data_IF_524671110653
#
_entry.id   IF_524671110653
#
_cell.length_a   1.000
_cell.length_b   1.000
_cell.length_c   1.000
_cell.angle_alpha   90.00
_cell.angle_beta   90.00
_cell.angle_gamma   90.00
#
_symmetry.space_group_name_H-M   'P 1'
#
loop_
_entity.id
_entity.type
_entity.pdbx_description
1 polymer ?
#
# COMPACT_ATOMS: atom_id res chain seq x y z
N UNK A 1 6.84 0.58 -10.81
CA UNK A 1 7.06 0.52 -9.30
C UNK A 1 7.55 -0.61 -8.58
N UNK A 2 8.42 -0.42 -7.42
CA UNK A 2 8.44 -2.42 -6.85
C UNK A 2 7.97 -2.23 -6.01
N UNK A 3 7.72 -3.87 -6.03
CA UNK A 3 7.28 -3.53 -4.50
C UNK A 3 8.30 -3.72 -3.07
N UNK A 4 7.74 -3.08 -2.17
CA UNK A 4 8.35 -3.70 -0.84
C UNK A 4 8.22 -4.72 -0.59
N UNK A 5 8.66 -5.47 0.98
CA UNK A 5 8.78 -6.03 1.49
C UNK A 5 7.12 -6.43 2.15
N UNK A 6 6.69 -5.19 2.76
CA UNK A 6 5.56 -5.33 3.55
C UNK A 6 4.74 -5.30 2.73
N UNK A 7 4.95 -5.05 0.84
CA UNK A 7 3.56 -5.18 -0.09
C UNK A 7 3.17 -6.61 0.20
N UNK A 8 4.12 -7.17 0.68
CA UNK A 8 3.61 -8.90 -0.18
C UNK A 8 2.70 -9.49 1.36
N UNK A 9 2.67 -8.58 2.38
CA UNK A 9 2.15 -9.18 3.21
C UNK A 9 0.12 -8.86 2.52
N UNK A 10 -0.07 -7.97 1.60
CA UNK A 10 -1.69 -7.85 1.38
C UNK A 10 -1.87 -8.99 0.13
N UNK A 11 -1.11 -9.69 -0.29
CA UNK A 11 -1.69 -10.95 -0.93
C UNK A 11 -0.92 -12.42 -0.37
N UNK A 12 -0.80 -12.21 0.97
CA UNK A 12 -0.82 -13.62 1.58
C UNK A 12 -2.00 -14.08 2.63
N UNK A 13 -2.24 -14.93 2.40
CA UNK A 13 -3.71 -15.49 3.31
C UNK A 13 -3.62 -15.02 4.55
N UNK A 14 -4.72 -14.33 4.92
CA UNK A 14 -4.80 -13.49 6.28
C UNK A 14 -4.89 -14.22 7.56
N UNK A 15 -4.61 -15.67 7.49
CA UNK A 15 -4.45 -16.38 8.82
C UNK A 15 -3.07 -16.72 9.00
N UNK A 16 -2.05 -16.17 7.98
CA UNK A 16 -0.51 -16.76 7.63
C UNK A 16 0.14 -15.25 8.54
N UNK A 17 -0.47 -14.19 8.08
CA UNK A 17 -0.07 -13.07 8.04
C UNK A 17 0.70 -12.75 9.47
N UNK A 18 0.25 -12.90 10.63
CA UNK A 18 0.61 -12.60 11.89
C UNK A 18 1.84 -13.42 12.34
N UNK A 19 1.83 -14.59 12.00
CA UNK A 19 2.68 -15.28 11.99
C UNK A 19 4.14 -15.16 11.14
N UNK A 20 3.75 -16.29 10.20
CA UNK A 20 4.73 -16.82 9.06
C UNK A 20 5.23 -15.32 8.02
N UNK A 21 3.57 -14.69 7.69
CA UNK A 21 4.06 -13.45 7.02
C UNK A 21 5.03 -12.01 7.58
N UNK A 22 4.93 -12.16 9.00
CA UNK A 22 5.71 -11.20 9.67
C UNK A 22 6.95 -11.88 9.49
N UNK A 23 7.00 -12.78 9.88
CA UNK A 23 9.09 -13.84 10.14
C UNK A 23 9.16 -13.59 8.46
N UNK A 24 8.72 -13.88 7.68
CA UNK A 24 9.25 -13.67 6.36
C UNK A 24 9.94 -12.15 6.04
N UNK A 25 8.77 -11.42 6.52
CA UNK A 25 9.10 -9.68 6.51
C UNK A 25 10.43 -9.89 6.97
N UNK A 26 10.54 -10.39 8.22
CA UNK A 26 12.05 -10.11 9.47
C UNK A 26 13.33 -10.19 8.51
N UNK A 27 13.35 -11.78 7.69
CA UNK A 27 14.02 -12.82 7.66
C UNK A 27 14.31 -11.55 6.18
N UNK A 28 12.99 -11.38 5.30
CA UNK A 28 13.72 -10.45 4.24
C UNK A 28 14.70 -8.69 4.09
N UNK A 29 14.29 -7.84 5.61
CA UNK A 29 14.76 -6.89 5.74
C UNK A 29 16.03 -7.24 6.46
N UNK A 30 16.38 -8.60 7.25
CA UNK A 30 17.83 -8.90 7.47
C UNK A 30 18.42 -9.20 6.41
N UNK A 31 17.78 -10.12 5.12
CA UNK A 31 18.56 -10.21 3.88
C UNK A 31 18.71 -8.63 3.07
N UNK A 32 18.29 -7.67 2.92
CA UNK A 32 18.55 -6.34 2.29
C UNK A 32 19.17 -5.75 3.56
N UNK A 33 19.61 -5.43 4.79
CA UNK A 33 20.30 -4.97 5.75
C UNK A 33 21.57 -5.77 5.27
N UNK A 34 21.76 -7.03 5.42
CA UNK A 34 23.37 -7.54 4.89
C UNK A 34 23.44 -6.96 3.11
N UNK A 35 22.89 -7.14 2.29
CA UNK A 35 23.27 -6.81 0.96
C UNK A 35 23.69 -5.53 1.03
N UNK A 36 23.10 -4.31 1.83
CA UNK A 36 23.72 -3.06 1.81
C UNK A 36 24.71 -2.72 2.47
N UNK A 37 24.89 -3.57 3.68
CA UNK A 37 26.15 -3.45 4.98
C UNK A 37 25.71 -2.65 5.73
N UNK A 38 24.32 -2.56 5.68
CA UNK A 38 23.52 -2.01 7.56
C UNK A 38 23.23 -2.87 8.55
N UNK A 39 23.76 -2.47 9.52
CA UNK A 39 23.10 -2.94 10.45
C UNK A 39 22.02 -3.17 10.62
N UNK A 40 21.10 -4.42 10.91
CA UNK A 40 20.19 -5.09 11.72
C UNK A 40 19.71 -4.28 12.88
N UNK A 41 18.83 -3.49 13.01
CA UNK A 41 17.79 -3.26 14.75
C UNK A 41 16.79 -3.83 14.95
N UNK A 42 17.15 -4.74 15.93
CA UNK A 42 16.39 -5.46 16.66
C UNK A 42 15.36 -4.94 17.01
N UNK A 43 15.38 -3.63 18.36
CA UNK A 43 14.96 -2.42 18.33
C UNK A 43 13.69 -1.65 17.66
N UNK A 44 14.22 -1.59 16.35
CA UNK A 44 13.16 -0.76 15.53
C UNK A 44 12.58 -1.46 14.96
N UNK A 45 12.66 -2.89 14.66
CA UNK A 45 11.83 -3.91 14.21
C UNK A 45 10.76 -4.36 15.22
N UNK A 46 11.21 -3.94 16.46
CA UNK A 46 10.29 -4.04 17.66
C UNK A 46 9.42 -3.26 17.81
N UNK A 47 9.98 -2.02 17.80
CA UNK A 47 8.95 -0.81 17.29
C UNK A 47 8.12 -1.31 16.24
N UNK A 48 8.68 -1.44 15.29
CA UNK A 48 7.83 -1.50 13.72
C UNK A 48 6.15 -2.73 14.25
N UNK A 49 7.33 -3.71 14.86
CA UNK A 49 6.14 -4.64 15.19
C UNK A 49 4.88 -4.51 15.73
N UNK A 50 4.87 -3.35 16.84
CA UNK A 50 3.89 -3.29 17.61
C UNK A 50 2.88 -2.07 17.10
N UNK A 51 3.89 -1.26 16.44
CA UNK A 51 2.73 -0.20 15.76
C UNK A 51 2.17 -0.71 14.38
N UNK A 52 3.02 -2.07 14.04
CA UNK A 52 1.97 -2.75 12.63
C UNK A 52 0.68 -3.32 13.73
N UNK A 53 1.11 -3.88 14.46
CA UNK A 53 0.20 -4.98 14.96
C UNK A 53 -1.75 -3.84 15.06
N UNK A 54 -1.12 -2.85 15.99
CA UNK A 54 -2.59 -2.33 16.89
C UNK A 54 -3.46 -1.66 15.48
N UNK A 55 -2.78 -1.06 14.18
CA UNK A 55 -3.65 -0.44 13.17
C UNK A 55 -3.65 -1.60 11.90
N UNK A 56 -2.97 -2.38 11.64
CA UNK A 56 -3.12 -3.11 10.69
C UNK A 56 -3.38 -4.74 11.18
N UNK A 57 -3.83 -4.95 12.41
CA UNK A 57 -3.94 -6.89 12.68
C UNK A 57 -5.12 -6.38 13.52
N UNK A 58 -5.46 -5.55 14.23
CA UNK A 58 -6.51 -5.14 15.18
C UNK A 58 -7.43 -3.91 14.60
N UNK A 59 -6.94 -2.54 14.74
CA UNK A 59 -8.07 -1.82 14.16
C UNK A 59 -8.47 -2.02 12.46
N UNK A 60 -8.01 -2.33 11.89
CA UNK A 60 -8.00 -2.47 10.36
C UNK A 60 -7.78 -4.34 9.86
N UNK A 61 -8.68 -5.21 10.26
CA UNK A 61 -8.10 -6.38 10.18
C UNK A 61 -7.75 -7.00 8.81
N UNK A 62 -7.16 -7.77 8.50
CA UNK A 62 -6.95 -8.47 7.09
C UNK A 62 -7.75 -8.45 6.06
N UNK A 63 -9.11 -8.31 6.48
CA UNK A 63 -10.13 -8.87 5.64
C UNK A 63 -10.30 -7.31 4.69
N UNK A 64 -10.08 -6.60 5.31
CA UNK A 64 -9.70 -5.08 4.92
C UNK A 64 -9.15 -4.30 3.90
N UNK A 65 -8.08 -4.98 4.09
CA UNK A 65 -7.16 -4.73 3.32
C UNK A 65 -6.04 -5.60 2.65
N UNK A 66 -6.33 -6.98 2.61
CA UNK A 66 -5.94 -7.86 2.39
C UNK A 66 -6.90 -8.43 0.85
N UNK A 67 -5.58 -8.73 -0.07
CA UNK A 67 -6.64 -9.27 -1.47
C UNK A 67 -6.29 -10.55 -2.15
N UNK A 68 -5.60 -11.35 -1.16
CA UNK A 68 -5.55 -12.63 -1.28
C UNK A 68 -6.36 -13.84 -2.14
N UNK A 69 -7.74 -13.43 -1.70
CA UNK A 69 -8.74 -13.80 -2.60
C UNK A 69 -9.89 -13.21 -3.29
N UNK A 70 -8.89 -11.84 -3.64
CA UNK A 70 -9.80 -11.02 -5.06
C UNK A 70 -9.27 -11.39 -6.25
N UNK A 71 -10.11 -11.79 -7.30
CA UNK A 71 -9.54 -11.73 -8.50
C UNK A 71 -9.55 -10.69 -8.89
N UNK A 72 -7.83 -10.42 -9.70
CA UNK A 72 -7.06 -9.50 -10.01
C UNK A 72 -7.88 -8.86 -11.54
N UNK A 73 -8.91 -9.09 -11.63
CA UNK A 73 -9.80 -8.06 -12.35
C UNK A 73 -10.06 -7.01 -11.62
N UNK A 74 -9.83 -6.64 -10.96
CA UNK A 74 -9.66 -4.84 -10.10
C UNK A 74 -9.20 -4.37 -11.56
N UNK A 75 -10.29 -3.26 -11.46
CA UNK A 75 -9.85 -1.82 -12.49
C UNK A 75 -9.54 -1.02 -11.53
N UNK A 76 -8.28 0.17 -11.37
CA UNK A 76 -8.55 0.99 -11.27
C UNK A 76 -9.44 2.50 -11.65
N UNK A 77 -10.65 2.35 -11.00
CA UNK A 77 -11.37 3.35 -10.56
C UNK A 77 -10.78 4.55 -10.35
N UNK A 78 -10.26 4.39 -9.01
CA UNK A 78 -9.40 5.74 -8.31
C UNK A 78 -8.11 6.37 -9.16
N UNK A 79 -8.43 6.47 -10.10
CA UNK A 79 -7.80 7.55 -10.64
C UNK A 79 -8.04 9.33 -9.92
N UNK A 80 -7.68 9.57 -8.48
CA UNK A 80 -8.34 10.73 -7.97
C UNK A 80 -8.02 11.87 -8.89
N UNK A 81 -9.56 12.51 -9.57
CA UNK A 81 -9.45 13.21 -10.32
C UNK A 81 -8.99 14.56 -10.04
N UNK A 82 -9.30 14.82 -8.74
CA UNK A 82 -8.36 16.11 -7.86
C UNK A 82 -7.43 16.05 -8.33
N UNK A 83 -6.44 14.68 -7.89
CA UNK A 83 -4.69 14.97 -7.72
C UNK A 83 -4.16 14.71 -9.83
N UNK A 84 -4.60 13.67 -10.60
CA UNK A 84 -4.71 13.75 -11.98
C UNK A 84 -4.91 15.20 -12.71
N UNK A 85 -5.85 16.30 -11.92
CA UNK A 85 -5.77 17.98 -12.46
C UNK A 85 -4.91 18.66 -11.87
N UNK A 86 -4.56 18.30 -11.05
CA UNK A 86 -3.45 19.12 -10.13
C UNK A 86 -1.89 18.76 -10.76
N UNK A 87 -2.10 17.55 -10.93
CA UNK A 87 -0.90 17.64 -12.09
C UNK A 87 -0.74 18.33 -13.03
N UNK A 88 -2.12 18.07 -13.83
CA UNK A 88 -1.81 18.73 -14.92
C UNK A 88 -1.80 20.08 -15.03
N UNK A 89 -2.89 20.69 -14.29
CA UNK A 89 -2.47 21.58 -14.13
C UNK A 89 -1.09 22.42 -13.62
N UNK A 90 -0.76 21.42 -12.95
CA UNK A 90 0.93 22.26 -12.43
C UNK A 90 2.08 21.83 -13.46
N UNK A 91 1.45 20.98 -14.71
CA UNK A 91 2.63 20.87 -15.65
C UNK A 91 2.44 21.81 -16.31
N UNK A 92 1.40 22.52 -16.59
CA UNK A 92 0.70 24.06 -17.56
C UNK A 92 1.12 25.36 -16.88
N UNK A 93 1.21 25.21 -15.94
CA UNK A 93 1.68 26.41 -15.30
C UNK A 93 2.90 26.52 -14.47
N UNK A 94 3.52 27.83 -14.55
CA UNK A 94 4.31 28.01 -13.39
C UNK A 94 4.41 28.12 -11.97
N UNK A 95 5.10 27.96 -11.14
CA UNK A 95 4.87 28.65 -9.50
C UNK A 95 4.32 29.63 -9.31
N UNK A 96 4.04 30.48 -9.90
CA UNK A 96 3.31 31.86 -10.04
C UNK A 96 3.19 32.68 -11.59
N UNK A 97 2.11 31.83 -11.71
CA UNK A 97 0.91 32.42 -13.17
C UNK A 97 0.50 33.55 -12.87
N UNK A 98 0.37 35.03 -13.58
CA UNK A 98 -0.41 35.55 -14.13
C UNK A 98 -1.99 35.18 -13.64
N UNK A 99 -3.22 35.82 -13.21
CA UNK A 99 -4.42 35.59 -13.16
C UNK A 99 -4.54 35.11 -14.77
N UNK A 100 -4.48 35.97 -15.56
CA UNK A 100 -5.05 35.96 -17.06
C UNK A 100 -4.06 34.63 -17.48
N UNK A 101 -3.12 34.00 -17.21
CA UNK A 101 -2.69 33.15 -17.56
C UNK A 101 -3.03 31.77 -17.09
N UNK A 102 -3.26 31.67 -15.18
CA UNK A 102 -4.28 30.84 -14.83
C UNK A 102 -5.62 30.54 -15.22
N UNK A 103 -6.12 31.37 -15.55
CA UNK A 103 -7.91 31.67 -15.78
C UNK A 103 -7.88 31.22 -17.41
N UNK A 104 -7.05 31.34 -18.32
CA UNK A 104 -6.91 30.61 -19.72
C UNK A 104 -6.59 29.36 -19.67
N UNK A 105 -5.43 28.69 -18.81
CA UNK A 105 -5.00 27.32 -18.64
C UNK A 105 -6.48 26.88 -18.17
N UNK A 106 -7.14 27.41 -17.52
CA UNK A 106 -8.11 26.16 -17.25
C UNK A 106 -9.31 26.09 -18.43
N UNK A 107 -9.31 27.46 -18.94
CA UNK A 107 -10.54 27.34 -20.26
C UNK A 107 -9.66 26.57 -21.37
N UNK A 108 -8.88 26.49 -21.44
CA UNK A 108 -7.94 24.85 -22.48
C UNK A 108 -8.01 23.72 -21.88
N UNK A 109 -7.89 23.54 -20.63
CA UNK A 109 -7.88 22.49 -19.80
C UNK A 109 -9.17 21.99 -20.68
N UNK A 110 -10.39 22.62 -19.73
CA UNK A 110 -11.37 22.39 -19.58
C UNK A 110 -12.31 22.08 -21.47
N UNK A 111 -12.29 23.02 -22.28
CA UNK A 111 -12.35 22.76 -23.89
C UNK A 111 -11.55 21.59 -24.13
N UNK A 112 -10.82 20.76 -23.86
CA UNK A 112 -10.10 20.00 -24.55
C UNK A 112 -10.46 18.21 -23.83
N UNK A 113 -11.24 18.94 -22.23
CA UNK A 113 -11.85 17.42 -22.12
C UNK A 113 -13.31 17.46 -22.34
N UNK A 114 -14.15 18.66 -22.55
CA UNK A 114 -15.45 18.20 -23.55
C UNK A 114 -15.41 17.71 -24.62
N UNK A 115 -13.94 18.10 -25.52
CA UNK A 115 -13.80 17.81 -26.88
C UNK A 115 -14.05 16.06 -26.66
N UNK A 116 -12.95 15.87 -25.69
CA UNK A 116 -12.45 14.34 -25.97
C UNK A 116 -13.59 13.56 -25.13
N UNK A 117 -14.24 13.84 -24.20
CA UNK A 117 -15.68 13.55 -23.58
C UNK A 117 -16.37 13.07 -24.69
N UNK A 118 -16.88 14.24 -25.79
CA UNK A 118 -17.47 13.89 -27.08
C UNK A 118 -16.95 12.57 -27.72
N UNK A 119 -15.71 12.78 -28.37
CA UNK A 119 -14.97 12.03 -28.98
C UNK A 119 -15.27 10.94 -28.51
N UNK A 120 -14.93 10.34 -27.28
CA UNK A 120 -15.13 8.99 -26.73
C UNK A 120 -16.68 8.49 -26.77
N UNK A 121 -17.48 8.70 -26.46
CA UNK A 121 -18.74 9.11 -26.63
C UNK A 121 -19.25 8.80 -28.45
N UNK A 122 -18.83 9.51 -29.05
CA UNK A 122 -18.72 9.06 -30.70
C UNK A 122 -18.30 8.41 -31.21
N UNK A 123 -17.28 7.43 -30.38
CA UNK A 123 -16.18 6.55 -30.62
C UNK A 123 -15.47 6.75 -31.31
N UNK A 124 -14.73 8.26 -31.62
CA UNK A 124 -13.92 8.87 -32.83
C UNK A 124 -12.58 9.25 -32.02
N UNK A 125 -12.50 8.66 -30.76
CA UNK A 125 -11.37 9.12 -29.95
C UNK A 125 -11.28 7.59 -28.60
N UNK A 126 -10.64 7.44 -28.36
CA UNK A 126 -10.23 5.90 -27.73
C UNK A 126 -10.50 6.58 -25.84
N UNK A 127 -10.82 5.82 -25.37
CA UNK A 127 -10.91 6.09 -24.13
C UNK A 127 -9.46 6.05 -23.10
N UNK A 128 -9.23 7.20 -22.38
CA UNK A 128 -7.83 6.98 -21.85
C UNK A 128 -7.31 5.60 -21.60
N UNK A 129 -6.41 5.34 -22.00
CA UNK A 129 -5.70 4.14 -21.62
C UNK A 129 -5.36 3.97 -20.19
N UNK A 130 -5.98 3.06 -19.26
CA UNK A 130 -5.16 2.73 -17.77
C UNK A 130 -4.35 2.08 -17.64
N UNK A 131 -3.40 1.79 -17.03
CA UNK A 131 -2.36 1.14 -16.48
C UNK A 131 -2.89 -0.02 -15.76
N UNK A 132 -2.39 -0.96 -16.56
CA UNK A 132 -3.09 -2.67 -15.77
C UNK A 132 -2.71 -2.71 -14.68
N UNK A 133 -3.48 -2.75 -13.71
CA UNK A 133 -2.94 -2.84 -11.99
C UNK A 133 -2.08 -3.71 -11.98
N UNK A 134 -1.06 -3.50 -11.13
CA UNK A 134 0.22 -4.86 -10.56
C UNK A 134 -0.08 -5.23 -9.52
N UNK A 135 -0.63 -6.28 -8.69
CA UNK A 135 0.09 -6.77 -7.73
C UNK A 135 1.01 -7.10 -7.62
N UNK A 136 1.46 -7.12 -6.29
CA UNK A 136 2.41 -7.90 -5.25
C UNK A 136 2.25 -9.88 -5.99
N UNK A 137 2.81 -10.72 -6.21
CA UNK A 137 3.07 -12.22 -6.63
C UNK A 137 3.26 -12.50 -4.65
N UNK A 138 1.90 -13.42 -4.47
CA UNK A 138 2.15 -13.96 -3.13
C UNK A 138 3.57 -14.85 -3.34
N UNK A 139 4.15 -14.53 -1.80
CA UNK A 139 4.95 -15.03 -1.46
C UNK A 139 5.25 -16.77 -0.83
N UNK A 140 6.62 -16.97 -1.08
CA UNK A 140 6.16 -18.37 -0.85
C UNK A 140 7.13 -17.99 1.14
N UNK A 141 5.67 -18.19 2.16
CA UNK A 141 5.85 -18.60 3.00
C UNK A 141 7.14 -19.74 3.47
N UNK A 142 8.07 -19.33 4.50
CA UNK A 142 8.13 -20.75 5.40
C UNK A 142 7.88 -20.99 6.21
N UNK A 143 7.62 -23.15 6.45
CA UNK A 143 6.89 -24.03 7.04
C UNK A 143 7.44 -23.95 8.63
N UNK A 144 6.11 -23.66 9.01
CA UNK A 144 6.18 -22.92 10.49
C UNK A 144 6.98 -23.98 11.64
N UNK A 145 7.95 -24.90 10.98
CA UNK A 145 9.28 -25.27 11.66
C UNK A 145 10.26 -24.66 11.78
N UNK A 146 10.28 -23.44 13.14
CA UNK A 146 11.14 -22.95 13.50
C UNK A 146 10.12 -21.61 14.43
N UNK A 147 9.33 -21.77 15.09
CA UNK A 147 9.37 -20.68 15.84
C UNK A 147 10.45 -20.74 17.12
N UNK A 148 11.45 -19.51 16.86
CA UNK A 148 12.46 -19.14 17.46
C UNK A 148 11.80 -18.47 18.33
N UNK A 149 12.10 -19.15 19.88
CA UNK A 149 11.66 -18.11 21.09
C UNK A 149 11.22 -16.86 21.18
N UNK A 150 11.88 -16.01 20.53
CA UNK A 150 11.46 -14.71 20.55
C UNK A 150 10.71 -14.01 19.96
N UNK A 151 9.97 -14.95 18.84
CA UNK A 151 8.27 -14.64 18.24
C UNK A 151 7.64 -15.03 19.24
N UNK A 152 7.16 -15.65 20.23
CA UNK A 152 6.18 -16.12 20.95
C UNK A 152 6.27 -15.31 21.92
N UNK A 153 7.33 -14.40 22.54
CA UNK A 153 7.35 -14.16 23.30
C UNK A 153 6.49 -12.08 23.26
N UNK A 154 6.34 -12.25 22.25
CA UNK A 154 5.14 -10.68 22.13
C UNK A 154 3.47 -11.51 21.94
N UNK A 155 3.39 -12.68 21.80
CA UNK A 155 1.92 -13.66 21.58
C UNK A 155 1.36 -13.82 24.10
N UNK A 156 2.82 -13.66 24.34
CA UNK A 156 2.82 -13.51 26.19
C UNK A 156 2.30 -11.95 26.48
N UNK A 157 3.16 -10.92 26.10
CA UNK A 157 3.45 -9.69 26.14
C UNK A 157 1.86 -8.97 26.21
N UNK A 158 1.20 -9.13 24.84
CA UNK A 158 0.37 -9.15 24.48
C UNK A 158 -1.22 -9.36 25.09
N UNK A 159 -1.25 -10.95 26.05
CA UNK A 159 -1.74 -11.19 26.38
C UNK A 159 -2.09 -10.85 28.28
N UNK A 160 -0.53 -10.26 28.55
CA UNK A 160 -0.18 -9.78 29.80
C UNK A 160 -0.98 -8.15 30.21
N UNK A 161 -1.30 -7.94 29.08
CA UNK A 161 -2.02 -6.38 28.94
C UNK A 161 -3.62 -6.39 29.21
N UNK A 162 -4.27 -7.65 28.66
CA UNK A 162 -5.26 -7.24 28.82
C UNK A 162 -6.06 -8.43 30.30
N UNK A 163 -5.02 -9.03 30.60
CA UNK A 163 -5.73 -9.37 32.15
C UNK A 163 -5.30 -8.68 33.23
N UNK A 164 -4.17 -7.29 32.68
CA UNK A 164 -4.50 -6.43 33.96
C UNK A 164 -5.36 -5.02 33.94
N UNK A 165 -6.03 -5.46 33.22
CA UNK A 165 -7.52 -4.28 32.87
C UNK A 165 -8.62 -4.49 33.33
N UNK A 166 -8.82 -5.91 34.15
CA UNK A 166 -10.17 -6.38 34.69
C UNK A 166 -10.33 -6.38 36.21
N UNK A 167 -9.43 -5.70 36.94
CA UNK A 167 -9.79 -5.87 38.27
C UNK A 167 -9.41 -4.05 38.74
N UNK A 168 -10.61 -3.64 38.65
CA UNK A 168 -11.06 -2.49 39.29
C UNK A 168 -12.23 -2.29 38.99
#
# INVERSE_FOLDING_TARGET
>A
MFFGVLDMLTVVNPDLISVQGVAWVKAKIKQRCQVKGVLYSREKWRQFRQYFARPCLEQYPPELWNIFNVEREIVNRTNNPLERFHRELNARLKRQPSLKRFVKTIEEIAQHYVILRRGIISGVAPAPARSTMRFPGAAKLPESSRSSSEDLELQYDISLEYEEATDD
#
